data_IF_690009941435
#
_entry.id   IF_690009941435
#
_cell.length_a   1.000
_cell.length_b   1.000
_cell.length_c   1.000
_cell.angle_alpha   90.00
_cell.angle_beta   90.00
_cell.angle_gamma   90.00
#
_symmetry.space_group_name_H-M   'P 1'
#
loop_
_entity.id
_entity.type
_entity.pdbx_description
1 polymer ?
#
# COMPACT_ATOMS: atom_id res chain seq x y z
N UNK A 1 -16.72 7.57 2.26
CA UNK A 1 -16.24 6.53 3.40
C UNK A 1 -14.90 6.52 2.75
N UNK A 2 -13.48 6.06 3.34
CA UNK A 2 -12.60 6.00 3.56
C UNK A 2 -12.19 4.94 2.61
N UNK A 3 -11.35 4.41 1.99
CA UNK A 3 -11.37 3.50 0.91
C UNK A 3 -9.97 2.98 1.10
N UNK A 4 -9.21 2.13 1.62
CA UNK A 4 -8.28 1.45 1.77
C UNK A 4 -7.70 1.21 0.04
N UNK A 5 -8.56 0.54 -0.71
CA UNK A 5 -7.68 0.58 -1.66
C UNK A 5 -7.42 1.63 -2.54
N UNK A 6 -8.46 2.50 -2.62
CA UNK A 6 -7.82 3.74 -3.46
C UNK A 6 -6.66 4.65 -2.45
N UNK A 7 -6.76 4.42 -1.17
CA UNK A 7 -5.56 4.83 -0.46
C UNK A 7 -3.92 4.36 -1.33
N UNK A 8 -3.91 2.80 -1.20
CA UNK A 8 -2.87 2.58 -1.65
C UNK A 8 -2.40 2.77 -3.11
N UNK A 9 -3.46 2.69 -3.81
CA UNK A 9 -3.55 2.94 -5.72
C UNK A 9 -2.84 4.57 -5.80
N UNK A 10 -3.70 5.56 -4.72
CA UNK A 10 -2.81 6.86 -4.73
C UNK A 10 -1.04 6.75 -4.08
N UNK A 11 -1.39 6.19 -3.01
CA UNK A 11 0.24 5.47 -2.90
C UNK A 11 1.22 5.52 -3.71
N UNK A 12 0.47 4.22 -4.50
CA UNK A 12 1.42 4.04 -5.65
C UNK A 12 1.89 4.57 -6.62
N UNK A 13 0.51 5.37 -7.16
CA UNK A 13 0.86 6.14 -8.29
C UNK A 13 2.04 7.55 -7.42
N UNK A 14 1.74 8.03 -6.45
CA UNK A 14 2.39 8.92 -6.18
C UNK A 14 3.99 8.69 -5.79
N UNK A 15 4.30 7.29 -5.48
CA UNK A 15 5.58 6.84 -5.20
C UNK A 15 6.22 5.90 -6.65
N UNK A 16 5.24 6.00 -7.34
CA UNK A 16 5.46 5.35 -9.33
C UNK A 16 5.95 3.70 -8.84
N UNK A 17 4.96 3.11 -7.90
CA UNK A 17 5.31 1.44 -7.63
C UNK A 17 4.40 0.43 -8.32
N UNK A 18 4.93 -0.17 -9.00
CA UNK A 18 4.33 -1.03 -9.49
C UNK A 18 3.61 -2.32 -8.57
N UNK A 19 2.66 -3.15 -8.41
CA UNK A 19 2.30 -4.16 -7.79
C UNK A 19 3.18 -4.93 -7.10
N UNK A 20 4.49 -5.57 -8.07
CA UNK A 20 5.61 -5.97 -7.85
C UNK A 20 6.32 -5.56 -6.60
N UNK A 21 6.54 -4.38 -6.42
CA UNK A 21 7.09 -3.40 -5.71
C UNK A 21 6.48 -3.41 -4.55
N UNK A 22 5.29 -2.86 -4.77
CA UNK A 22 4.23 -3.10 -3.23
C UNK A 22 4.72 -4.00 -2.22
N UNK A 23 3.79 -5.49 -3.29
CA UNK A 23 3.79 -6.49 -2.34
C UNK A 23 5.39 -6.44 -2.12
N UNK A 24 6.39 -6.51 -2.02
CA UNK A 24 8.27 -6.45 -1.75
C UNK A 24 7.91 -5.50 -0.42
N UNK A 25 7.46 -4.08 -0.23
CA UNK A 25 7.00 -3.75 0.48
C UNK A 25 6.37 -4.04 1.43
N UNK A 26 5.46 -4.51 1.40
CA UNK A 26 4.27 -5.15 2.04
C UNK A 26 4.72 -6.43 3.09
N UNK A 27 5.58 -7.09 2.34
CA UNK A 27 5.88 -8.16 2.57
C UNK A 27 5.07 -9.97 2.12
N UNK A 28 3.85 -9.43 1.13
CA UNK A 28 3.32 -10.48 0.47
C UNK A 28 3.64 -10.50 -1.34
N UNK A 29 2.79 -11.33 -1.22
CA UNK A 29 3.10 -11.94 -3.08
C UNK A 29 2.10 -10.92 -3.99
N UNK A 30 2.57 -10.76 -5.27
CA UNK A 30 1.82 -10.11 -6.28
C UNK A 30 0.63 -10.45 -6.74
N UNK A 31 -0.07 -11.77 -6.50
CA UNK A 31 -0.92 -12.02 -6.97
C UNK A 31 -1.93 -11.85 -5.53
N UNK A 32 -1.29 -11.48 -4.23
CA UNK A 32 -2.54 -11.14 -3.40
C UNK A 32 -2.42 -9.58 -3.18
N UNK A 33 -1.46 -8.99 -3.96
CA UNK A 33 -2.02 -7.85 -3.80
C UNK A 33 -2.91 -7.24 -5.35
N UNK A 34 -2.60 -7.97 -6.03
CA UNK A 34 -3.40 -7.69 -7.40
C UNK A 34 -5.33 -8.23 -6.63
N UNK A 35 -5.08 -9.45 -6.39
CA UNK A 35 -6.80 -9.81 -5.71
C UNK A 35 -7.17 -8.68 -4.86
N UNK A 36 -6.38 -8.13 -3.93
CA UNK A 36 -6.62 -7.07 -3.35
C UNK A 36 -7.22 -5.84 -3.74
N UNK A 37 -6.53 -5.64 -4.91
CA UNK A 37 -6.62 -4.03 -5.24
C UNK A 37 -8.48 -4.52 -6.38
N UNK A 38 -8.26 -5.57 -6.61
CA UNK A 38 -9.82 -5.80 -7.57
C UNK A 38 -11.00 -6.05 -6.53
N UNK A 39 -10.45 -6.05 -5.18
CA UNK A 39 -11.79 -6.57 -3.83
C UNK A 39 -11.90 -7.72 -3.57
N UNK A 40 -11.60 -8.60 -4.18
CA UNK A 40 -11.57 -10.30 -4.05
C UNK A 40 -10.79 -10.82 -3.10
N UNK A 41 -10.15 -9.56 -2.12
CA UNK A 41 -9.18 -10.48 -1.50
C UNK A 41 -9.35 -9.49 0.21
N UNK A 42 -9.30 -10.00 1.42
CA UNK A 42 -9.23 -8.88 2.54
C UNK A 42 -7.94 -9.06 2.82
N UNK A 43 -7.05 -7.54 3.14
CA UNK A 43 -6.29 -7.55 3.81
C UNK A 43 -5.79 -8.28 5.06
N UNK A 44 -4.86 -8.41 5.47
CA UNK A 44 -4.34 -9.01 6.46
C UNK A 44 -4.54 -7.55 7.38
N UNK A 45 -4.52 -7.92 8.98
CA UNK A 45 -4.19 -6.35 9.59
C UNK A 45 -2.89 -6.36 9.58
N UNK A 46 -1.88 -6.87 9.93
CA UNK A 46 -0.78 -6.95 9.91
C UNK A 46 0.16 -6.59 8.43
N UNK A 47 -0.63 -6.35 7.39
CA UNK A 47 -0.18 -6.59 5.94
C UNK A 47 -0.89 -4.43 6.15
N UNK A 48 -1.50 -4.30 6.68
CA UNK A 48 -2.49 -3.09 6.47
C UNK A 48 -1.66 -2.44 7.44
N UNK A 49 -1.29 -2.36 8.84
CA UNK A 49 -0.57 -1.99 9.67
C UNK A 49 0.91 -2.05 8.76
N UNK A 50 1.50 -2.61 8.00
CA UNK A 50 2.87 -2.08 7.59
C UNK A 50 2.64 -0.93 6.27
N UNK A 51 1.77 -1.05 5.79
CA UNK A 51 1.12 -0.06 5.16
C UNK A 51 0.77 1.26 5.60
N UNK A 52 0.30 1.45 6.81
CA UNK A 52 0.21 2.35 7.58
C UNK A 52 1.82 2.88 7.77
N UNK A 53 2.40 2.09 8.26
CA UNK A 53 4.22 2.52 8.44
C UNK A 53 4.62 3.31 7.61
N UNK A 54 4.51 2.70 5.95
CA UNK A 54 4.57 3.22 5.11
C UNK A 54 4.17 4.88 4.85
N UNK A 55 2.95 5.21 5.18
CA UNK A 55 2.65 6.48 4.69
C UNK A 55 3.02 7.03 5.92
N UNK A 56 2.97 6.58 6.90
CA UNK A 56 4.27 7.45 7.62
C UNK A 56 5.18 7.95 7.58
N UNK A 57 5.95 7.25 6.81
CA UNK A 57 7.33 7.34 6.42
C UNK A 57 7.12 8.41 5.08
N UNK A 58 6.22 8.74 4.43
CA UNK A 58 6.12 8.62 3.72
C UNK A 58 6.06 10.65 3.77
N UNK A 59 5.32 10.71 4.94
CA UNK A 59 4.49 11.94 5.39
C UNK A 59 5.98 13.00 6.17
N UNK A 60 7.12 11.84 6.68
CA UNK A 60 8.04 12.28 7.43
C UNK A 60 9.36 12.46 6.15
N UNK A 61 9.00 12.07 5.23
CA UNK A 61 10.00 12.64 4.03
C UNK A 61 9.71 13.82 3.54
N UNK A 62 8.23 13.91 3.52
CA UNK A 62 7.78 15.14 2.59
C UNK A 62 7.79 16.10 3.19
N UNK A 63 8.13 16.41 4.65
CA UNK A 63 7.78 17.33 5.33
C UNK A 63 9.37 17.65 5.78
N UNK A 64 10.45 17.97 5.29
CA UNK A 64 11.69 18.58 5.63
C UNK A 64 11.81 19.47 5.12
N UNK A 65 11.91 19.99 5.10
CA UNK A 65 12.15 21.19 4.67
C UNK A 65 12.39 22.64 5.29
#
# INVERSE_FOLDING_TARGET
MNDVITEIQNYMTRNKLSQRQLAALLGCSQPNISRWLKGEYSLRLSTYQKFQQLLEEEKKEIKHD
#
